data_IF_918513920896
#
_entry.id   IF_918513920896
#
_cell.length_a   1.000
_cell.length_b   1.000
_cell.length_c   1.000
_cell.angle_alpha   90.00
_cell.angle_beta   90.00
_cell.angle_gamma   90.00
#
_symmetry.space_group_name_H-M   'P 1'
#
loop_
_entity.id
_entity.type
_entity.pdbx_description
1 polymer ?
#
# COMPACT_ATOMS: atom_id res chain seq x y z
N UNK A 1 -26.68 -46.00 -34.71
CA UNK A 1 -27.22 -44.11 -34.74
C UNK A 1 -26.31 -43.35 -33.75
N UNK A 2 -25.60 -42.35 -34.11
CA UNK A 2 -25.23 -41.29 -33.18
C UNK A 2 -26.04 -40.87 -31.92
N UNK A 3 -25.29 -40.86 -31.13
CA UNK A 3 -25.86 -39.39 -30.37
C UNK A 3 -24.38 -38.99 -29.38
N UNK A 4 -24.75 -36.90 -28.96
CA UNK A 4 -23.39 -36.34 -28.99
C UNK A 4 -23.55 -36.21 -27.75
N UNK A 5 -22.18 -35.79 -27.39
CA UNK A 5 -22.38 -35.10 -25.76
C UNK A 5 -22.91 -33.25 -25.75
N UNK A 6 -22.96 -32.79 -25.16
CA UNK A 6 -23.46 -31.27 -25.01
C UNK A 6 -22.17 -30.18 -25.09
N UNK A 7 -22.15 -29.19 -25.72
CA UNK A 7 -20.81 -28.50 -25.61
C UNK A 7 -21.11 -27.54 -24.49
N UNK A 8 -19.29 -26.86 -24.27
CA UNK A 8 -19.36 -26.03 -23.54
C UNK A 8 -19.75 -24.48 -24.60
N UNK A 9 -19.95 -23.67 -23.17
CA UNK A 9 -20.48 -22.21 -23.72
C UNK A 9 -19.75 -21.27 -22.99
N UNK A 10 -19.20 -20.82 -24.20
CA UNK A 10 -18.34 -19.84 -23.15
C UNK A 10 -18.65 -18.42 -23.08
N UNK A 11 -19.09 -18.09 -21.60
CA UNK A 11 -19.39 -16.56 -21.23
C UNK A 11 -18.66 -15.27 -22.09
N UNK A 12 -19.44 -14.63 -22.83
CA UNK A 12 -18.50 -13.37 -23.84
C UNK A 12 -18.48 -12.23 -22.71
N UNK A 13 -16.91 -11.60 -22.93
CA UNK A 13 -17.08 -10.58 -21.26
C UNK A 13 -17.62 -9.73 -22.08
N UNK A 14 -18.86 -8.59 -21.78
CA UNK A 14 -18.98 -7.23 -22.17
C UNK A 14 -17.94 -6.85 -20.73
N UNK A 15 -16.89 -5.93 -21.80
CA UNK A 15 -16.42 -4.79 -21.51
C UNK A 15 -17.15 -3.59 -21.44
N UNK A 16 -18.05 -2.90 -20.54
CA UNK A 16 -18.06 -1.51 -20.33
C UNK A 16 -17.20 -0.61 -19.57
N UNK A 17 -16.82 0.40 -20.79
CA UNK A 17 -15.66 1.18 -20.14
C UNK A 17 -16.70 2.55 -19.86
N UNK A 18 -16.75 2.65 -18.68
CA UNK A 18 -17.36 4.13 -18.25
C UNK A 18 -16.68 5.36 -18.58
N UNK A 19 -16.73 6.02 -19.61
CA UNK A 19 -15.21 6.98 -19.89
C UNK A 19 -16.09 8.36 -18.27
N UNK A 20 -15.80 8.75 -17.92
CA UNK A 20 -16.43 10.04 -16.69
C UNK A 20 -15.38 11.09 -17.34
N UNK A 21 -16.47 11.85 -18.17
CA UNK A 21 -15.99 13.35 -18.57
C UNK A 21 -16.54 14.22 -17.96
N UNK A 22 -15.16 14.72 -17.09
CA UNK A 22 -14.54 16.05 -16.29
C UNK A 22 -14.84 17.43 -16.93
N UNK A 23 -16.14 17.80 -16.89
CA UNK A 23 -16.15 19.25 -17.41
C UNK A 23 -15.47 20.16 -16.73
N UNK A 24 -14.28 20.72 -17.45
CA UNK A 24 -13.72 22.11 -16.88
C UNK A 24 -14.32 23.49 -17.23
N UNK A 25 -14.57 23.91 -16.22
CA UNK A 25 -14.80 25.36 -16.31
C UNK A 25 -13.37 26.33 -16.59
N UNK A 26 -13.15 26.72 -17.80
CA UNK A 26 -11.51 27.72 -18.03
C UNK A 26 -12.42 28.98 -17.33
N UNK A 27 -11.71 29.99 -16.85
CA UNK A 27 -11.74 31.52 -16.62
C UNK A 27 -10.22 31.30 -17.12
N UNK A 28 -10.57 32.57 -17.89
CA UNK A 28 -9.46 33.52 -19.05
C UNK A 28 -9.45 34.80 -18.12
N UNK A 29 -7.56 34.78 -18.77
CA UNK A 29 -6.80 36.47 -18.85
C UNK A 29 -5.59 35.77 -18.88
N UNK A 30 -4.66 36.20 -19.40
CA UNK A 30 -4.72 37.50 -20.78
C UNK A 30 -3.42 37.71 -20.82
N UNK A 31 -3.06 37.37 -22.47
CA UNK A 31 -1.41 37.87 -22.22
C UNK A 31 -0.20 38.29 -21.97
N UNK A 32 1.18 38.19 -22.14
CA UNK A 32 1.54 38.58 -23.60
C UNK A 32 3.16 37.93 -23.74
N UNK A 33 3.48 37.49 -25.19
CA UNK A 33 4.44 37.28 -25.71
C UNK A 33 4.97 38.47 -26.34
N UNK A 34 6.25 38.86 -27.22
CA UNK A 34 7.73 37.57 -27.52
C UNK A 34 8.85 38.42 -27.32
N UNK A 35 9.75 37.52 -27.90
CA UNK A 35 10.96 37.82 -28.71
C UNK A 35 12.25 37.00 -27.96
N UNK A 36 12.85 36.14 -28.49
CA UNK A 36 13.67 35.98 -30.15
C UNK A 36 15.04 35.30 -30.29
N UNK A 37 15.24 34.63 -30.59
CA UNK A 37 16.61 34.83 -31.17
C UNK A 37 17.94 34.91 -30.06
N UNK A 38 19.54 34.08 -30.31
CA UNK A 38 19.99 33.41 -31.75
C UNK A 38 21.19 32.46 -31.23
N UNK A 39 21.34 31.71 -32.89
CA UNK A 39 22.34 30.50 -32.28
C UNK A 39 23.68 31.57 -32.68
N UNK A 40 24.65 31.04 -32.36
CA UNK A 40 25.90 30.63 -33.51
C UNK A 40 27.55 30.11 -32.42
N UNK A 41 27.90 28.80 -33.02
CA UNK A 41 29.65 28.48 -33.17
C UNK A 41 29.16 28.79 -34.48
N UNK A 42 30.60 28.32 -35.12
CA UNK A 42 32.15 27.82 -34.79
C UNK A 42 32.91 28.27 -34.84
N UNK A 43 34.08 27.67 -34.57
CA UNK A 43 35.46 27.51 -35.52
C UNK A 43 36.42 26.63 -34.68
N UNK A 44 36.41 25.78 -36.19
CA UNK A 44 37.43 24.87 -36.16
C UNK A 44 38.92 25.29 -36.16
N UNK A 45 40.56 24.58 -36.01
CA UNK A 45 41.02 24.10 -36.71
C UNK A 45 42.35 23.15 -35.93
N UNK A 46 42.89 21.97 -37.62
CA UNK A 46 43.84 21.06 -36.63
C UNK A 46 44.89 21.26 -37.53
N UNK A 47 46.36 21.14 -37.24
CA UNK A 47 47.28 21.25 -37.67
C UNK A 47 47.94 20.11 -37.79
N UNK A 48 48.97 19.28 -38.75
CA UNK A 48 49.36 18.17 -38.90
C UNK A 48 50.63 17.80 -39.17
N UNK A 49 51.52 17.19 -39.19
CA UNK A 49 53.19 16.66 -39.68
C UNK A 49 54.44 16.86 -38.70
N UNK A 50 55.28 16.05 -38.88
CA UNK A 50 56.84 16.24 -38.77
C UNK A 50 57.36 15.35 -37.76
N UNK A 51 58.26 14.68 -38.78
CA UNK A 51 59.05 13.45 -38.00
C UNK A 51 60.29 13.47 -39.01
N UNK A 52 61.53 12.78 -39.31
CA UNK A 52 61.80 11.84 -38.10
C UNK A 52 63.53 12.70 -37.93
N UNK A 53 64.25 11.96 -37.26
CA UNK A 53 65.15 10.80 -36.97
C UNK A 53 65.59 10.93 -35.02
N UNK A 54 65.92 9.63 -34.99
CA UNK A 54 66.82 9.03 -34.83
C UNK A 54 67.93 9.37 -33.17
N UNK A 55 67.54 8.84 -32.07
CA UNK A 55 68.79 8.93 -31.04
C UNK A 55 68.79 7.55 -30.28
N UNK A 56 69.58 6.97 -29.56
CA UNK A 56 70.00 5.42 -29.86
C UNK A 56 69.05 5.24 -28.12
N UNK A 57 69.01 3.93 -28.18
CA UNK A 57 68.43 3.27 -26.89
C UNK A 57 68.96 2.92 -25.66
N UNK A 58 68.70 3.37 -24.74
CA UNK A 58 69.36 3.48 -23.32
C UNK A 58 68.09 2.55 -22.30
N UNK A 59 68.32 1.34 -22.35
CA UNK A 59 67.42 0.21 -21.26
C UNK A 59 67.89 0.00 -20.35
N UNK A 60 66.99 1.87 -19.76
CA UNK A 60 67.05 1.82 -18.07
C UNK A 60 65.68 1.03 -18.01
N UNK A 61 65.54 -0.28 -17.04
CA UNK A 61 63.98 -0.92 -16.21
C UNK A 61 63.92 0.14 -14.70
N UNK A 62 62.89 1.47 -15.25
CA UNK A 62 61.95 1.63 -14.76
C UNK A 62 61.08 1.55 -13.78
N UNK A 63 60.78 1.25 -12.34
CA UNK A 63 59.74 0.86 -11.80
C UNK A 63 58.60 1.14 -12.41
N UNK A 64 57.79 0.54 -12.91
CA UNK A 64 56.09 0.88 -13.59
C UNK A 64 55.59 1.22 -12.17
N UNK A 65 55.40 2.14 -11.40
CA UNK A 65 54.68 2.70 -10.47
C UNK A 65 53.38 3.83 -11.34
N UNK A 66 52.90 3.34 -12.39
CA UNK A 66 51.29 3.46 -12.43
C UNK A 66 50.73 4.17 -11.05
N UNK A 67 50.64 5.33 -10.13
CA UNK A 67 49.48 5.40 -9.41
C UNK A 67 48.09 4.66 -9.56
N UNK A 68 47.98 4.01 -9.17
CA UNK A 68 46.47 3.16 -9.00
C UNK A 68 45.86 4.39 -8.23
N UNK A 69 44.60 4.63 -9.28
CA UNK A 69 43.58 5.78 -8.75
C UNK A 69 42.55 5.32 -7.93
N UNK A 70 42.91 5.63 -6.68
CA UNK A 70 42.15 5.64 -5.50
C UNK A 70 40.55 5.54 -5.64
N UNK A 71 40.34 4.10 -5.10
CA UNK A 71 38.77 3.77 -5.36
C UNK A 71 38.40 4.86 -4.76
N UNK A 72 36.85 5.51 -5.49
CA UNK A 72 36.06 6.66 -4.54
C UNK A 72 35.77 6.14 -3.10
N UNK A 73 36.03 6.79 -2.56
CA UNK A 73 35.27 6.18 -1.12
C UNK A 73 34.01 5.29 -0.80
N UNK A 74 33.81 4.91 0.26
CA UNK A 74 32.33 4.15 0.12
C UNK A 74 31.20 5.37 0.07
N UNK A 75 30.38 5.13 -0.55
CA UNK A 75 29.35 6.09 -0.36
C UNK A 75 28.92 5.82 1.38
N UNK A 76 28.52 7.07 1.95
CA UNK A 76 28.46 7.25 3.38
C UNK A 76 27.24 6.34 4.01
N UNK A 77 27.15 5.32 4.36
CA UNK A 77 26.51 4.48 5.30
C UNK A 77 24.86 5.17 5.18
N UNK A 78 24.31 4.14 4.47
CA UNK A 78 22.74 4.47 4.61
C UNK A 78 22.53 5.10 5.92
N UNK A 79 21.37 6.12 5.96
CA UNK A 79 20.57 6.37 7.49
C UNK A 79 20.25 5.12 8.28
N UNK A 80 20.66 4.39 9.66
CA UNK A 80 20.62 2.98 9.71
C UNK A 80 19.34 2.74 9.53
N UNK A 81 18.66 1.66 9.42
CA UNK A 81 17.25 1.11 9.22
C UNK A 81 16.38 1.76 10.88
N UNK A 82 15.73 2.46 10.99
CA UNK A 82 15.23 2.48 12.40
C UNK A 82 14.58 1.27 12.87
N UNK A 83 14.67 1.27 14.40
CA UNK A 83 14.39 -0.34 14.77
C UNK A 83 12.65 -0.74 14.23
N UNK A 84 12.04 -1.28 13.87
CA UNK A 84 10.56 -1.96 13.79
C UNK A 84 9.84 -1.84 15.47
N UNK A 85 8.45 -1.41 15.30
CA UNK A 85 7.57 -1.44 15.87
C UNK A 85 7.46 -3.06 16.20
N UNK A 86 7.27 -3.64 17.22
CA UNK A 86 7.31 -5.01 17.97
C UNK A 86 5.67 -5.61 16.81
N UNK A 87 5.90 -6.66 16.20
CA UNK A 87 4.58 -7.01 15.73
C UNK A 87 3.48 -7.33 16.47
N UNK A 88 2.09 -6.84 16.24
CA UNK A 88 1.03 -6.92 16.77
C UNK A 88 0.96 -8.69 16.92
N UNK A 89 0.41 -9.10 17.97
CA UNK A 89 0.19 -10.64 18.91
C UNK A 89 -0.99 -10.57 18.03
N UNK A 90 -0.99 -11.67 16.57
CA UNK A 90 -2.23 -12.33 16.79
C UNK A 90 -2.39 -13.57 17.17
N UNK A 91 -3.65 -13.16 18.19
CA UNK A 91 -3.83 -14.14 18.96
C UNK A 91 -4.89 -15.41 17.88
N UNK A 92 -4.87 -16.39 18.20
CA UNK A 92 -6.40 -17.65 17.87
C UNK A 92 -6.65 -17.85 18.98
N UNK A 93 -8.03 -17.06 19.68
CA UNK A 93 -8.76 -17.72 21.08
C UNK A 93 -10.37 -18.50 20.34
N UNK A 94 -10.30 -19.52 20.73
CA UNK A 94 -11.12 -20.55 20.68
C UNK A 94 -12.19 -19.69 21.15
N UNK A 95 -13.40 -19.49 20.63
CA UNK A 95 -14.53 -18.95 21.23
C UNK A 95 -15.48 -19.70 21.76
N UNK A 96 -16.18 -18.65 22.94
CA UNK A 96 -16.99 -19.77 23.88
C UNK A 96 -18.02 -20.78 23.38
N UNK A 97 -18.43 -21.61 24.46
CA UNK A 97 -19.71 -22.88 23.89
C UNK A 97 -20.51 -22.16 23.63
N UNK A 98 -21.73 -22.82 22.44
CA UNK A 98 -22.22 -22.06 21.55
C UNK A 98 -23.84 -21.25 22.59
N UNK A 99 -23.72 -22.15 23.97
CA UNK A 99 -24.54 -21.79 25.05
C UNK A 99 -24.03 -20.37 25.14
N UNK A 100 -23.17 -20.19 26.22
CA UNK A 100 -22.28 -19.04 26.66
C UNK A 100 -22.06 -18.26 25.72
N UNK A 101 -22.01 -18.50 24.18
CA UNK A 101 -21.44 -17.60 23.26
C UNK A 101 -22.92 -16.88 23.24
N UNK A 102 -24.36 -17.48 22.91
CA UNK A 102 -25.72 -16.84 22.59
C UNK A 102 -26.17 -16.36 23.65
N UNK A 103 -25.62 -16.81 24.84
CA UNK A 103 -26.02 -15.69 26.69
C UNK A 103 -25.42 -14.25 25.95
N UNK A 104 -23.68 -14.70 25.72
CA UNK A 104 -22.81 -13.13 26.20
C UNK A 104 -23.36 -12.35 24.77
N UNK A 105 -23.77 -12.93 23.63
CA UNK A 105 -24.03 -11.95 22.64
C UNK A 105 -25.71 -11.26 22.49
N UNK A 106 -26.38 -12.07 23.27
CA UNK A 106 -27.84 -11.09 23.95
C UNK A 106 -27.77 -10.14 25.38
N UNK A 107 -26.62 -10.83 26.07
CA UNK A 107 -26.76 -9.51 26.94
C UNK A 107 -25.59 -8.60 27.40
N UNK A 108 -24.32 -9.33 27.01
CA UNK A 108 -23.47 -8.75 27.56
C UNK A 108 -21.95 -8.46 25.77
N UNK A 109 -22.61 -8.04 24.94
CA UNK A 109 -22.14 -8.57 23.43
C UNK A 109 -20.15 -7.58 23.40
N UNK A 110 -20.54 -6.49 24.49
CA UNK A 110 -18.82 -5.66 24.52
C UNK A 110 -18.07 -6.93 25.01
N UNK A 111 -18.22 -7.90 25.65
CA UNK A 111 -17.64 -8.90 25.99
C UNK A 111 -16.97 -9.96 25.18
N UNK A 112 -17.15 -9.93 23.95
CA UNK A 112 -17.20 -10.78 23.24
C UNK A 112 -16.18 -10.15 22.26
N UNK A 113 -16.02 -8.75 22.13
CA UNK A 113 -14.72 -7.94 21.02
C UNK A 113 -15.37 -8.09 20.09
N UNK A 114 -15.01 -7.49 18.92
CA UNK A 114 -15.02 -7.58 17.83
C UNK A 114 -14.95 -8.55 17.09
N UNK A 115 -15.90 -8.78 15.65
CA UNK A 115 -16.16 -9.87 14.98
C UNK A 115 -15.43 -9.85 13.33
N UNK A 116 -15.33 -10.67 12.58
CA UNK A 116 -15.34 -10.61 11.66
C UNK A 116 -16.80 -11.90 10.49
N UNK A 117 -18.00 -11.38 10.59
CA UNK A 117 -18.65 -12.08 10.02
C UNK A 117 -19.25 -12.34 8.76
N UNK A 118 -18.64 -13.45 8.10
CA UNK A 118 -18.62 -13.59 6.74
C UNK A 118 -17.51 -13.57 5.88
N UNK A 119 -17.36 -12.81 4.68
CA UNK A 119 -16.65 -12.78 3.93
C UNK A 119 -16.28 -11.12 3.72
N UNK A 120 -14.93 -10.70 3.53
CA UNK A 120 -15.08 -9.24 3.17
C UNK A 120 -16.01 -8.90 2.02
N UNK A 121 -16.35 -9.60 1.33
CA UNK A 121 -17.29 -9.30 0.33
C UNK A 121 -18.88 -9.51 0.38
N UNK A 122 -18.72 -10.10 1.59
CA UNK A 122 -19.97 -11.07 1.98
C UNK A 122 -20.29 -11.30 3.08
N UNK A 123 -20.14 -9.92 3.96
CA UNK A 123 -20.23 -9.73 5.36
C UNK A 123 -20.58 -8.52 6.31
N UNK A 124 -20.35 -9.26 7.98
CA UNK A 124 -20.91 -7.81 8.98
C UNK A 124 -19.89 -7.94 9.66
N UNK A 125 -19.96 -6.33 10.45
CA UNK A 125 -18.85 -6.14 11.25
C UNK A 125 -19.70 -6.64 12.48
N UNK A 126 -18.87 -7.06 13.83
CA UNK A 126 -19.71 -7.49 15.58
C UNK A 126 -18.71 -6.59 16.04
N UNK A 127 -19.26 -6.02 17.16
CA UNK A 127 -18.30 -5.18 18.32
C UNK A 127 -17.04 -4.97 17.42
N UNK A 128 -17.46 -3.96 16.44
CA UNK A 128 -16.27 -3.76 15.67
C UNK A 128 -15.36 -2.03 16.54
N UNK A 129 -14.34 -2.03 16.01
CA UNK A 129 -13.79 -0.15 16.69
C UNK A 129 -13.78 0.65 15.71
N UNK A 130 -13.87 1.96 16.10
CA UNK A 130 -13.85 2.68 15.18
C UNK A 130 -12.26 3.42 15.48
N UNK A 131 -11.97 3.79 13.96
CA UNK A 131 -10.22 4.37 14.02
C UNK A 131 -10.67 5.82 14.31
N UNK A 132 -9.79 6.48 15.01
CA UNK A 132 -9.84 8.12 15.58
C UNK A 132 -9.19 8.96 14.87
N UNK A 133 -9.46 10.05 14.77
CA UNK A 133 -7.98 11.31 14.49
C UNK A 133 -7.13 10.95 15.32
N UNK A 134 -5.66 10.98 15.35
CA UNK A 134 -4.87 11.01 15.97
C UNK A 134 -3.55 12.34 15.52
N UNK A 135 -2.48 12.37 16.35
CA UNK A 135 -1.34 13.51 15.85
C UNK A 135 -1.11 12.56 14.70
N UNK A 136 -1.12 11.22 14.16
CA UNK A 136 -0.69 10.80 13.00
C UNK A 136 -1.86 10.29 11.96
N UNK A 137 -3.21 10.39 12.14
CA UNK A 137 -4.00 9.71 11.44
C UNK A 137 -5.50 10.94 11.09
N UNK A 138 -5.18 10.97 10.18
CA UNK A 138 -6.55 12.00 10.01
C UNK A 138 -7.65 10.91 9.26
N UNK A 139 -8.61 11.25 9.75
CA UNK A 139 -10.32 10.14 8.97
C UNK A 139 -10.01 11.13 7.75
N UNK A 140 -10.81 10.37 6.99
CA UNK A 140 -10.62 10.83 5.75
C UNK A 140 -12.51 11.10 5.08
N UNK A 141 -12.89 11.38 6.51
CA UNK A 141 -14.67 10.80 6.56
C UNK A 141 -14.67 9.46 6.10
N UNK A 142 -16.00 9.29 5.55
CA UNK A 142 -16.40 7.69 4.92
C UNK A 142 -16.67 7.00 6.28
N UNK A 143 -16.55 5.91 6.55
CA UNK A 143 -16.99 4.97 7.76
C UNK A 143 -15.34 4.00 7.94
N UNK A 144 -15.15 4.39 9.48
CA UNK A 144 -14.05 4.23 9.97
C UNK A 144 -13.84 3.14 10.76
N UNK A 145 -15.19 1.94 10.41
CA UNK A 145 -14.86 0.63 11.87
C UNK A 145 -14.23 -0.71 11.30
N UNK A 146 -13.39 -1.48 11.87
CA UNK A 146 -12.84 -2.38 11.79
C UNK A 146 -12.79 -3.46 13.14
N UNK A 147 -12.00 -4.79 12.55
CA UNK A 147 -11.74 -5.55 13.86
C UNK A 147 -10.67 -4.53 14.98
N UNK A 148 -10.98 -5.12 16.18
CA UNK A 148 -9.83 -4.31 16.85
C UNK A 148 -8.18 -4.36 16.85
N UNK A 149 -7.83 -5.33 16.03
CA UNK A 149 -6.40 -6.07 15.41
C UNK A 149 -6.32 -4.82 14.02
N UNK A 150 -7.26 -4.67 12.99
CA UNK A 150 -7.40 -3.97 12.17
C UNK A 150 -7.06 -2.63 12.71
N UNK A 151 -7.51 -2.14 13.70
CA UNK A 151 -6.97 -0.45 13.81
C UNK A 151 -5.97 -0.39 14.54
N UNK A 152 -5.64 -1.25 15.69
CA UNK A 152 -4.22 -1.24 16.31
C UNK A 152 -3.44 -1.46 15.15
N UNK A 153 -3.27 -2.79 14.24
CA UNK A 153 -2.42 -2.61 13.26
C UNK A 153 -1.95 -1.14 11.83
N UNK A 154 -2.98 -0.41 12.08
CA UNK A 154 -3.19 0.67 11.76
C UNK A 154 -2.55 2.12 11.63
N UNK A 155 -2.75 1.73 13.28
CA UNK A 155 -2.01 3.06 14.53
C UNK A 155 -0.63 2.42 14.27
N UNK A 156 -0.37 0.87 14.65
CA UNK A 156 0.92 1.12 14.94
C UNK A 156 1.82 1.45 13.67
N UNK A 157 1.78 1.17 12.61
CA UNK A 157 2.20 1.09 11.08
C UNK A 157 2.72 2.80 11.17
N UNK A 158 1.59 3.64 11.72
CA UNK A 158 1.72 4.91 11.96
C UNK A 158 2.34 5.70 12.49
N UNK A 159 2.90 5.16 13.66
CA UNK A 159 3.16 5.53 15.09
C UNK A 159 5.02 4.74 14.69
N UNK A 160 5.27 3.96 13.73
CA UNK A 160 6.44 3.60 13.42
C UNK A 160 7.07 4.59 12.50
N UNK A 161 5.88 5.13 11.52
CA UNK A 161 6.45 6.15 10.48
C UNK A 161 6.74 7.47 11.50
N UNK A 162 6.31 8.02 12.15
CA UNK A 162 6.34 8.80 12.83
C UNK A 162 7.57 8.83 14.08
N UNK A 163 8.04 8.10 14.44
CA UNK A 163 9.11 7.78 15.07
C UNK A 163 10.32 7.55 14.27
N UNK A 164 10.26 6.54 12.83
CA UNK A 164 11.50 6.92 11.77
C UNK A 164 11.45 7.82 11.21
N UNK A 165 10.59 8.97 10.84
CA UNK A 165 10.60 10.10 9.84
C UNK A 165 10.15 11.13 10.74
N UNK A 166 10.16 12.07 11.45
CA UNK A 166 10.56 13.42 12.37
C UNK A 166 9.23 14.36 11.25
N UNK A 167 8.86 14.79 11.71
CA UNK A 167 7.62 15.92 11.43
C UNK A 167 6.61 15.38 10.28
N UNK A 168 7.05 13.97 10.78
CA UNK A 168 5.94 13.34 9.59
C UNK A 168 4.31 13.47 9.25
N UNK A 169 3.37 14.20 8.48
CA UNK A 169 2.31 15.06 8.17
C UNK A 169 1.13 13.74 8.17
N UNK A 170 0.05 14.29 9.10
CA UNK A 170 -0.92 13.52 9.43
C UNK A 170 -1.48 12.60 7.89
N UNK A 171 -1.42 10.89 8.05
CA UNK A 171 -1.55 10.33 7.18
C UNK A 171 -3.16 10.41 7.08
N UNK A 172 -3.80 10.24 6.17
CA UNK A 172 -5.10 10.22 5.76
C UNK A 172 -5.45 8.53 5.53
N UNK A 173 -7.01 7.99 6.05
CA UNK A 173 -7.27 6.81 6.19
C UNK A 173 -8.68 6.67 6.20
N UNK A 174 -9.03 6.16 4.98
CA UNK A 174 -10.10 6.08 4.35
C UNK A 174 -11.34 5.15 4.90
N UNK A 175 -11.87 4.65 3.91
CA UNK A 175 -12.76 3.62 4.27
C UNK A 175 -12.10 1.89 5.09
N UNK A 176 -12.78 1.70 5.91
CA UNK A 176 -12.40 0.33 6.63
C UNK A 176 -13.87 -0.29 6.51
N UNK A 177 -14.47 -0.05 7.54
CA UNK A 177 -16.47 -0.95 7.28
C UNK A 177 -17.14 0.24 7.49
N UNK A 178 -17.93 0.15 7.49
CA UNK A 178 -19.51 0.56 8.34
C UNK A 178 -19.39 -0.03 9.94
N UNK A 179 -19.98 0.93 10.92
CA UNK A 179 -20.11 0.02 12.08
C UNK A 179 -20.84 -1.06 12.51
N UNK A 180 -21.53 -1.59 11.58
CA UNK A 180 -22.36 -2.96 11.63
C UNK A 180 -21.50 -3.63 9.94
N UNK A 181 -20.59 -3.57 9.38
CA UNK A 181 -20.47 -3.82 7.94
C UNK A 181 -21.39 -4.26 6.89
N UNK A 182 -21.25 -4.79 5.96
CA UNK A 182 -22.43 -4.71 5.32
C UNK A 182 -21.85 -3.80 4.20
N UNK A 183 -22.81 -4.51 2.80
CA UNK A 183 -22.67 -3.67 1.87
C UNK A 183 -22.31 -2.37 1.49
N UNK A 184 -20.61 -1.93 1.24
CA UNK A 184 -20.36 -0.35 1.21
C UNK A 184 -20.17 0.20 -0.02
N UNK A 185 -21.18 0.84 -0.64
CA UNK A 185 -21.16 1.83 -2.10
C UNK A 185 -19.98 2.69 -2.17
N UNK A 186 -18.76 2.99 -3.02
CA UNK A 186 -19.16 2.25 -4.14
C UNK A 186 -18.04 0.55 -4.34
N UNK A 187 -17.52 0.39 -2.72
CA UNK A 187 -16.42 -0.57 -2.44
C UNK A 187 -17.39 -2.37 -2.83
N UNK A 188 -16.11 -3.07 -3.11
CA UNK A 188 -16.38 -4.43 -3.50
C UNK A 188 -16.52 -5.07 -2.60
N UNK A 189 -15.52 -4.94 -1.50
CA UNK A 189 -15.45 -5.56 0.13
C UNK A 189 -15.66 -4.19 0.64
N UNK A 190 -14.60 -4.10 2.07
CA UNK A 190 -15.10 -3.33 2.97
C UNK A 190 -16.28 -4.14 3.72
N UNK A 191 -16.50 -4.63 4.04
CA UNK A 191 -17.90 -5.76 4.96
C UNK A 191 -17.83 -6.35 5.77
N UNK A 192 -16.65 -6.43 6.06
CA UNK A 192 -16.67 -7.29 7.68
C UNK A 192 -15.60 -6.89 8.53
N UNK A 193 -14.77 -5.51 8.03
CA UNK A 193 -14.26 -4.93 9.28
C UNK A 193 -12.90 -5.47 8.97
N UNK A 194 -12.33 -5.70 8.09
CA UNK A 194 -11.32 -6.84 7.71
C UNK A 194 -9.66 -6.11 6.49
N UNK A 195 -10.56 -5.08 6.17
CA UNK A 195 -9.87 -3.83 5.07
C UNK A 195 -10.09 -2.38 5.00
N UNK A 196 -8.91 -2.03 4.92
CA UNK A 196 -8.79 -0.83 4.73
C UNK A 196 -8.04 0.54 3.62
N UNK A 197 -8.69 0.96 3.36
CA UNK A 197 -8.18 2.18 2.14
C UNK A 197 -7.27 3.06 3.49
N UNK A 198 -6.24 3.35 3.12
CA UNK A 198 -5.14 3.71 3.26
C UNK A 198 -3.84 5.25 2.43
N UNK A 199 -4.32 6.10 2.96
CA UNK A 199 -3.65 6.81 1.67
C UNK A 199 -1.95 6.85 1.97
N UNK A 200 -1.70 7.74 1.11
CA UNK A 200 0.31 7.33 0.96
C UNK A 200 0.67 8.64 1.42
N UNK A 201 2.02 8.75 1.96
CA UNK A 201 2.70 9.80 2.19
C UNK A 201 3.48 11.04 0.82
N UNK A 202 3.07 11.83 0.87
CA UNK A 202 3.70 12.98 -0.26
C UNK A 202 4.51 13.97 0.58
N UNK A 203 5.81 15.02 -0.68
CA UNK A 203 6.57 15.65 -0.25
C UNK A 203 5.88 17.06 0.84
N UNK A 204 4.64 17.22 0.42
CA UNK A 204 3.71 18.38 1.39
C UNK A 204 2.33 17.32 1.87
N UNK A 205 1.98 18.24 2.87
CA UNK A 205 -0.12 18.32 3.76
C UNK A 205 -0.58 17.22 2.45
N UNK A 206 -0.71 16.08 2.29
CA UNK A 206 -1.57 15.41 1.04
C UNK A 206 -3.59 16.07 0.96
N UNK A 207 -3.66 16.48 0.15
CA UNK A 207 -5.26 15.76 0.12
C UNK A 207 -5.49 14.35 -0.10
N UNK A 208 -6.76 13.98 0.74
CA UNK A 208 -7.24 12.88 0.43
C UNK A 208 -8.15 12.66 -0.95
N UNK A 209 -8.07 11.35 -1.48
CA UNK A 209 -7.88 11.20 -3.13
C UNK A 209 -6.80 11.78 -3.86
N UNK A 210 -5.52 12.67 -3.18
CA UNK A 210 -5.04 13.16 -4.20
C UNK A 210 -3.89 11.63 -5.19
N UNK A 211 -3.75 11.60 -6.49
CA UNK A 211 -3.03 10.96 -7.04
C UNK A 211 -1.26 11.06 -6.64
N UNK A 212 -0.81 9.86 -6.50
CA UNK A 212 0.71 9.73 -6.14
C UNK A 212 1.09 9.89 -7.61
N UNK A 213 2.39 10.61 -7.98
CA UNK A 213 2.73 10.71 -8.95
C UNK A 213 4.87 10.79 -8.42
N UNK A 214 5.79 10.70 -9.72
CA UNK A 214 7.20 11.18 -9.16
C UNK A 214 7.37 12.39 -8.71
N UNK A 215 6.68 13.16 -9.07
CA UNK A 215 6.86 15.21 -8.98
C UNK A 215 6.75 14.69 -7.01
N UNK A 216 5.45 14.27 -6.86
CA UNK A 216 4.80 14.62 -5.51
C UNK A 216 4.59 13.52 -4.37
N UNK A 217 4.93 12.28 -4.46
CA UNK A 217 4.86 11.06 -3.74
C UNK A 217 6.18 11.02 -3.25
N UNK A 218 6.34 10.73 -1.76
CA UNK A 218 7.35 10.63 -0.41
C UNK A 218 7.41 9.10 -0.71
N UNK A 219 8.26 8.48 -1.47
CA UNK A 219 8.50 7.12 -1.90
C UNK A 219 8.86 6.59 -0.52
N UNK A 220 9.68 6.77 0.02
CA UNK A 220 10.41 6.70 1.44
C UNK A 220 9.89 6.58 2.89
N UNK A 221 8.93 7.63 3.05
CA UNK A 221 7.87 7.50 4.15
C UNK A 221 6.80 6.74 3.74
N UNK A 222 6.59 6.67 2.04
CA UNK A 222 4.97 5.58 2.03
C UNK A 222 5.85 4.38 1.91
N UNK A 223 6.98 3.50 1.78
CA UNK A 223 7.73 2.38 1.46
C UNK A 223 7.59 1.92 3.04
N UNK A 224 8.08 3.08 3.99
CA UNK A 224 8.13 2.87 5.45
C UNK A 224 7.08 2.49 6.02
N UNK A 225 5.49 3.05 5.22
CA UNK A 225 4.61 2.73 5.93
C UNK A 225 4.32 0.79 5.51
N UNK A 226 4.23 0.88 4.18
CA UNK A 226 4.10 -0.25 3.46
C UNK A 226 4.75 -1.53 4.30
N UNK A 227 6.40 -0.97 4.67
CA UNK A 227 7.04 -1.91 5.65
C UNK A 227 6.02 -2.47 6.74
N UNK A 228 6.34 -1.09 7.18
CA UNK A 228 6.03 -1.22 9.01
C UNK A 228 4.62 -2.18 8.60
N UNK A 229 3.32 -2.19 8.07
CA UNK A 229 2.02 -3.12 7.98
C UNK A 229 2.47 -4.26 7.96
N UNK A 230 3.17 -4.96 6.69
CA UNK A 230 3.63 -6.21 6.36
C UNK A 230 4.65 -6.57 7.34
N UNK A 231 5.77 -5.79 8.01
CA UNK A 231 6.30 -6.60 8.97
C UNK A 231 5.14 -6.59 10.65
N UNK A 232 4.20 -6.10 11.05
CA UNK A 232 3.45 -6.35 11.55
C UNK A 232 2.37 -7.47 11.62
N UNK A 233 2.77 -8.25 10.92
CA UNK A 233 2.53 -9.77 10.30
C UNK A 233 0.91 -10.18 10.10
N UNK A 234 0.39 -9.14 10.36
CA UNK A 234 -1.42 -9.39 9.94
C UNK A 234 -1.57 -9.16 8.85
N UNK A 235 -0.82 -8.85 7.49
CA UNK A 235 -1.52 -8.31 6.38
C UNK A 235 -1.63 -9.47 5.79
N UNK A 236 -2.52 -9.79 4.77
CA UNK A 236 -3.00 -10.69 3.80
C UNK A 236 -2.52 -10.12 2.64
N UNK A 237 -2.42 -9.32 2.49
CA UNK A 237 -2.50 -8.17 0.53
C UNK A 237 -2.37 -6.64 1.24
N UNK A 238 -1.68 -5.77 0.18
CA UNK A 238 -2.29 -4.56 -0.16
C UNK A 238 -2.60 -4.71 -2.00
N UNK A 239 -3.33 -3.83 -2.37
CA UNK A 239 -3.62 -3.03 -3.38
C UNK A 239 -2.83 -1.92 -3.50
N UNK A 240 -2.17 -1.78 -4.84
CA UNK A 240 -1.46 -0.90 -5.15
C UNK A 240 -1.60 -0.56 -6.71
N UNK A 241 -1.51 0.80 -7.69
CA UNK A 241 -1.63 0.79 -8.37
C UNK A 241 -0.17 0.92 -9.33
N UNK A 242 -0.06 0.37 -10.14
CA UNK A 242 1.15 -0.40 -10.85
C UNK A 242 2.27 0.92 -10.98
N UNK A 243 1.47 1.80 -11.24
CA UNK A 243 2.69 3.76 -11.60
C UNK A 243 2.95 3.57 -9.86
N UNK A 244 2.32 3.29 -9.18
CA UNK A 244 3.01 3.73 -7.74
C UNK A 244 3.78 2.78 -7.15
N UNK A 245 3.64 0.91 -7.95
CA UNK A 245 4.57 0.69 -7.14
C UNK A 245 5.70 0.35 -7.82
N UNK A 246 5.91 1.25 -9.02
CA UNK A 246 7.09 1.57 -10.02
C UNK A 246 7.70 2.38 -9.08
N UNK A 247 7.23 3.59 -8.55
CA UNK A 247 8.07 4.46 -7.80
C UNK A 247 8.42 3.77 -6.86
N UNK A 248 7.77 3.00 -6.19
CA UNK A 248 8.29 2.36 -4.59
C UNK A 248 9.39 1.62 -4.87
N UNK A 249 9.16 0.44 -5.67
CA UNK A 249 10.55 -0.18 -6.32
C UNK A 249 11.54 0.28 -6.61
N UNK A 250 11.45 1.55 -7.71
CA UNK A 250 12.93 2.30 -7.75
C UNK A 250 13.38 3.32 -6.76
N UNK A 251 12.43 3.12 -5.81
CA UNK A 251 13.24 4.22 -3.99
C UNK A 251 14.08 2.64 -3.38
N UNK A 252 13.40 1.35 -3.39
CA UNK A 252 13.33 0.22 -2.81
C UNK A 252 14.81 -0.34 -3.44
N UNK A 253 15.19 0.11 -4.30
CA UNK A 253 16.59 -0.06 -5.71
C UNK A 253 17.63 0.87 -4.92
N UNK A 254 17.04 1.93 -4.09
CA UNK A 254 18.23 2.37 -3.80
C UNK A 254 18.79 2.02 -2.17
N UNK A 255 18.00 1.12 -2.19
CA UNK A 255 18.39 0.81 -0.21
C UNK A 255 19.21 -0.29 -0.36
N UNK A 256 20.17 -0.53 1.38
CA UNK A 256 20.87 -1.68 0.87
C UNK A 256 20.33 -2.55 0.83
N UNK A 257 21.31 -3.66 0.10
CA UNK A 257 20.54 -5.02 0.10
C UNK A 257 19.96 -5.95 0.82
N UNK A 258 20.86 -5.64 2.58
CA UNK A 258 19.62 -6.29 3.70
C UNK A 258 18.46 -5.40 3.91
N UNK A 259 18.60 -4.05 3.52
CA UNK A 259 16.61 -3.40 3.64
C UNK A 259 16.07 -3.91 2.48
N UNK A 260 16.18 -4.84 1.32
CA UNK A 260 15.55 -4.91 0.55
C UNK A 260 14.58 -5.68 0.70
N UNK A 261 12.94 -6.00 0.61
CA UNK A 261 12.38 -6.32 0.54
C UNK A 261 12.25 -8.23 0.04
N UNK A 262 11.94 -9.07 0.79
CA UNK A 262 12.35 -10.28 0.05
C UNK A 262 11.32 -10.44 -1.51
N UNK A 263 11.70 -10.95 -1.96
CA UNK A 263 10.51 -11.18 -3.61
C UNK A 263 9.04 -11.70 -3.30
N UNK A 264 8.56 -11.83 -2.22
CA UNK A 264 7.23 -11.94 -1.82
C UNK A 264 5.93 -10.80 -1.82
N UNK A 265 7.22 -10.02 -1.67
CA UNK A 265 6.61 -8.52 -1.76
C UNK A 265 5.96 -7.94 -2.60
N UNK A 266 7.17 -7.39 -3.77
CA UNK A 266 6.23 -7.15 -5.17
C UNK A 266 6.41 -7.95 -6.13
N UNK A 267 5.61 -7.61 -7.08
CA UNK A 267 5.24 -9.16 -8.03
C UNK A 267 6.25 -8.97 -9.21
N UNK A 268 6.56 -9.83 -9.75
CA UNK A 268 7.95 -9.55 -10.79
C UNK A 268 6.89 -10.14 -11.98
N UNK A 269 7.93 -10.22 -13.33
CA UNK A 269 7.53 -10.96 -14.10
C UNK A 269 7.04 -12.65 -14.64
N UNK A 270 7.39 -13.23 -13.48
CA UNK A 270 7.15 -14.58 -12.96
C UNK A 270 6.55 -15.08 -12.30
N UNK A 271 6.64 -14.26 -10.83
CA UNK A 271 5.93 -14.25 -10.12
C UNK A 271 4.67 -13.16 -9.51
N UNK A 272 3.51 -13.64 -9.45
CA UNK A 272 2.05 -12.70 -9.36
C UNK A 272 1.32 -12.97 -8.00
N UNK A 273 1.86 -13.73 -7.50
CA UNK A 273 1.08 -14.27 -5.75
C UNK A 273 1.96 -13.37 -5.40
N UNK A 274 1.73 -12.14 -5.05
CA UNK A 274 2.89 -11.91 -3.65
C UNK A 274 1.66 -10.73 -2.75
N UNK A 275 2.62 -10.11 -2.03
CA UNK A 275 1.95 -9.32 -0.96
C UNK A 275 1.09 -8.03 -1.71
N UNK A 276 2.01 -7.51 -2.10
CA UNK A 276 1.84 -6.05 -3.34
C UNK A 276 0.94 -6.30 -4.62
N UNK A 277 -0.09 -6.11 -4.85
CA UNK A 277 -1.05 -7.10 -6.13
C UNK A 277 -1.62 -4.95 -6.85
N UNK A 278 -1.06 -5.47 -7.99
CA UNK A 278 -2.05 -4.59 -8.71
C UNK A 278 -3.60 -4.43 -8.47
N UNK A 279 -3.99 -3.30 -8.59
CA UNK A 279 -5.60 -2.80 -8.53
C UNK A 279 -5.63 -1.64 -8.98
N UNK A 280 -6.90 -1.26 -10.02
CA UNK A 280 -7.04 -0.13 -11.05
C UNK A 280 -7.21 0.90 -9.47
N UNK A 281 -7.44 1.86 -10.18
CA UNK A 281 -7.86 3.08 -8.93
C UNK A 281 -7.16 3.50 -7.77
N UNK A 282 -6.34 2.34 -7.16
CA UNK A 282 -5.67 2.64 -6.38
C UNK A 282 -4.36 3.20 -6.38
N UNK A 283 -4.30 4.61 -7.31
CA UNK A 283 -3.41 5.24 -7.11
C UNK A 283 -3.22 6.14 -6.41
N UNK A 284 -4.26 7.07 -5.54
CA UNK A 284 -4.90 7.82 -5.04
C UNK A 284 -4.95 7.18 -3.48
N UNK A 285 -4.80 6.01 -3.10
CA UNK A 285 -4.87 5.13 -2.00
C UNK A 285 -4.05 3.72 -2.29
N UNK A 286 -3.84 3.24 -1.19
CA UNK A 286 -4.16 1.32 -1.10
C UNK A 286 -4.82 0.97 -0.41
N UNK A 287 -5.29 0.01 -0.59
CA UNK A 287 -6.00 -0.80 -0.08
C UNK A 287 -5.45 -2.31 0.96
N UNK A 288 -5.28 -2.48 2.11
CA UNK A 288 -4.80 -3.31 3.27
C UNK A 288 -6.22 -4.66 3.23
N UNK A 289 -5.54 -5.73 3.13
CA UNK A 289 -6.53 -6.32 3.54
C UNK A 289 -5.62 -7.29 5.02
N UNK A 290 -6.17 -7.05 6.19
CA UNK A 290 -5.82 -7.98 7.15
C UNK A 290 -6.42 -9.36 7.85
N UNK A 291 -5.43 -9.93 7.91
CA UNK A 291 -5.58 -11.53 8.97
C UNK A 291 -6.16 -10.96 10.20
N UNK A 292 -7.48 -11.37 10.61
CA UNK A 292 -7.44 -11.03 12.04
C UNK A 292 -8.24 -13.03 12.18
N UNK A 293 -7.51 -13.65 12.80
CA UNK A 293 -8.40 -15.32 12.95
C UNK A 293 -8.83 -15.42 14.04
N UNK A 294 -8.95 -14.73 15.39
CA UNK A 294 -9.66 -14.95 16.15
C UNK A 294 -11.06 -13.80 16.12
N UNK A 295 -11.14 -12.42 15.39
CA UNK A 295 -11.98 -12.24 14.98
C UNK A 295 -12.93 -13.04 13.78
N UNK A 296 -12.25 -13.62 13.47
CA UNK A 296 -13.24 -14.48 11.98
C UNK A 296 -13.85 -16.01 12.53
N UNK A 297 -12.43 -16.66 13.62
CA UNK A 297 -13.49 -17.63 14.26
C UNK A 297 -14.48 -17.31 14.87
N UNK A 298 -14.91 -16.21 15.81
CA UNK A 298 -15.67 -15.71 16.52
C UNK A 298 -16.64 -15.51 15.83
N UNK A 299 -16.45 -14.97 14.40
CA UNK A 299 -17.36 -14.08 13.28
C UNK A 299 -17.89 -15.49 12.80
N UNK A 300 -17.76 -16.51 12.93
CA UNK A 300 -18.49 -17.59 12.30
C UNK A 300 -19.35 -18.29 13.04
N UNK A 301 -18.61 -18.58 14.20
CA UNK A 301 -19.67 -18.84 15.49
C UNK A 301 -20.54 -17.68 15.57
N UNK A 302 -20.87 -16.93 15.43
CA UNK A 302 -21.61 -15.76 15.58
C UNK A 302 -22.67 -15.80 14.49
N UNK A 303 -22.19 -16.21 13.58
CA UNK A 303 -23.29 -16.71 12.09
C UNK A 303 -24.45 -16.66 12.16
N UNK A 304 -24.27 -18.13 12.92
CA UNK A 304 -25.62 -19.49 13.70
C UNK A 304 -26.40 -18.26 14.53
N UNK A 305 -25.93 -17.64 15.41
CA UNK A 305 -26.25 -17.44 16.42
C UNK A 305 -26.97 -15.56 16.04
N UNK A 306 -26.57 -14.72 15.25
CA UNK A 306 -27.37 -13.65 15.40
C UNK A 306 -28.27 -13.17 14.43
N UNK A 307 -28.86 -14.21 13.86
CA UNK A 307 -30.00 -14.00 12.71
C UNK A 307 -31.25 -14.57 14.21
N UNK A 308 -30.74 -15.22 14.75
CA UNK A 308 -31.94 -16.20 16.05
C UNK A 308 -32.36 -14.64 16.74
N UNK A 309 -30.87 -14.47 17.52
CA UNK A 309 -30.88 -13.21 18.17
C UNK A 309 -32.04 -11.97 17.64
N UNK A 310 -31.69 -11.30 16.22
CA UNK A 310 -32.67 -11.03 15.60
C UNK A 310 -34.40 -11.18 15.68
N UNK A 311 -34.50 -12.70 15.11
CA UNK A 311 -35.82 -13.25 15.03
C UNK A 311 -36.54 -13.28 16.15
N UNK A 312 -35.45 -13.54 17.65
CA UNK A 312 -36.50 -13.46 19.40
C UNK A 312 -36.62 -11.96 18.84
N UNK A 313 -36.33 -11.09 18.81
CA UNK A 313 -37.11 -9.70 19.08
C UNK A 313 -37.42 -9.35 17.94
N UNK A 314 -38.08 -10.01 17.07
CA UNK A 314 -39.00 -9.86 16.21
C UNK A 314 -40.65 -10.62 16.29
N UNK A 315 -40.74 -11.40 17.38
CA UNK A 315 -42.20 -12.02 17.77
C UNK A 315 -42.75 -11.27 18.62
N UNK A 316 -44.31 -10.57 17.94
CA UNK A 316 -44.76 -9.70 18.34
C UNK A 316 -45.14 -10.32 20.04
N UNK A 317 -45.57 -9.50 20.98
CA UNK A 317 -46.06 -9.83 22.62
C UNK A 317 -47.19 -9.88 22.33
#
# INVERSE_FOLDING_TARGET
MRSVPPRALGSAIVIVAAASIAVFAAQRGARSSPNEGASAAPVTSARRMGALPGVASVLASTPNDTPQAASPPPPPPAPARCMPEPAIEVRVVDPPPVTELFRLAKEKPEALGSASVGSPTRGSLFGGVELKDSEGILRAGGYGWGTELVIRSIERAVREVRRCFADSPRLYVGDIARERGGWLKPHRSHQSGLDADIGYYYKSQATWYQRATAENLDAARTWALVRALIEGGNVEMIFIDVSVQRLLQAYVATLPEGEQPPEEVFPSPTKRDTIIRHAWGHATHFHVRFRDPAAVALGQRLANILPRLRGARRAPR
#
